data_IF_836871362645
#
_entry.id   IF_836871362645
#
_cell.length_a   1.000
_cell.length_b   1.000
_cell.length_c   1.000
_cell.angle_alpha   90.00
_cell.angle_beta   90.00
_cell.angle_gamma   90.00
#
_symmetry.space_group_name_H-M   'P 1'
#
loop_
_entity.id
_entity.type
_entity.pdbx_description
1 polymer ?
#
# COMPACT_ATOMS: atom_id res chain seq x y z
N UNK A 1 0.73 5.63 2.51
CA UNK A 1 -0.11 5.21 1.37
C UNK A 1 -1.16 4.24 1.39
N UNK A 2 -1.91 4.33 0.82
CA UNK A 2 -3.13 2.81 0.90
C UNK A 2 -3.37 2.33 -0.23
N UNK A 3 -3.70 0.96 -0.57
CA UNK A 3 -3.72 0.40 -1.86
C UNK A 3 -2.83 -0.26 -2.53
N UNK A 4 -1.65 -0.38 -2.32
CA UNK A 4 -0.50 -0.63 -3.15
C UNK A 4 -1.03 -1.61 -4.57
N UNK A 5 -2.31 -2.37 -4.32
CA UNK A 5 -2.58 -3.48 -5.25
C UNK A 5 -3.46 -2.50 -6.32
N UNK A 6 -3.84 -1.61 -6.12
CA UNK A 6 -4.64 -1.06 -7.41
C UNK A 6 -3.63 0.31 -8.22
N UNK A 7 -2.63 0.09 -8.09
CA UNK A 7 -1.31 0.72 -8.36
C UNK A 7 -1.18 0.28 -10.29
N UNK A 8 -1.41 1.19 -11.16
CA UNK A 8 -0.95 1.00 -12.41
C UNK A 8 0.28 0.31 -12.34
N UNK A 9 0.76 -0.58 -13.18
CA UNK A 9 2.12 -1.18 -13.22
C UNK A 9 3.41 -0.33 -13.55
N UNK A 10 2.85 0.74 -14.56
CA UNK A 10 3.84 1.49 -15.80
C UNK A 10 3.62 2.66 -14.90
N UNK A 11 3.28 3.22 -13.44
CA UNK A 11 3.06 4.23 -12.57
C UNK A 11 3.93 3.81 -11.12
N UNK A 12 4.77 2.39 -10.63
CA UNK A 12 4.90 2.00 -9.76
C UNK A 12 6.61 2.84 -9.52
N UNK A 13 7.20 3.53 -10.13
CA UNK A 13 7.87 3.79 -10.35
C UNK A 13 7.79 4.72 -9.62
N UNK A 14 6.81 6.17 -9.32
CA UNK A 14 6.36 7.05 -9.64
C UNK A 14 5.97 6.93 -7.57
N UNK A 15 5.35 5.67 -7.65
CA UNK A 15 4.90 5.30 -6.34
C UNK A 15 6.08 5.32 -5.00
N UNK A 16 7.32 4.70 -5.77
CA UNK A 16 8.46 4.45 -5.16
C UNK A 16 9.79 5.82 -4.49
N UNK A 17 9.16 6.56 -5.61
CA UNK A 17 10.02 7.99 -5.24
C UNK A 17 9.17 8.75 -4.42
N UNK A 18 7.68 8.68 -4.18
CA UNK A 18 6.98 9.03 -3.35
C UNK A 18 7.19 8.51 -1.48
N UNK A 19 7.65 7.37 -1.87
CA UNK A 19 8.27 6.21 -0.85
C UNK A 19 9.24 6.79 -0.17
N UNK A 20 10.26 7.07 -1.49
CA UNK A 20 12.03 7.43 -1.03
C UNK A 20 11.57 8.90 -0.48
N UNK A 21 10.78 10.42 -0.34
CA UNK A 21 10.34 11.42 0.18
C UNK A 21 11.07 12.21 -0.60
N UNK A 22 11.31 11.70 -1.44
CA UNK A 22 12.18 12.39 -2.93
C UNK A 22 10.78 13.96 -4.03
N UNK A 23 9.68 12.88 -3.84
CA UNK A 23 8.33 13.69 -4.53
C UNK A 23 7.85 15.35 -3.77
N UNK A 24 7.87 14.69 -2.53
CA UNK A 24 7.15 15.99 -1.86
C UNK A 24 8.13 15.21 -0.23
N UNK A 25 8.64 16.26 0.47
CA UNK A 25 9.48 15.47 1.40
C UNK A 25 8.61 16.40 2.95
N UNK A 26 8.25 14.59 3.47
CA UNK A 26 7.86 15.00 4.61
C UNK A 26 9.27 14.57 5.92
N UNK A 27 8.51 15.61 6.99
CA UNK A 27 9.94 15.36 7.97
C UNK A 27 9.67 13.90 8.82
N UNK A 28 8.91 12.98 9.05
CA UNK A 28 8.60 11.83 9.22
C UNK A 28 8.89 10.60 8.07
N UNK A 29 9.17 10.89 7.09
CA UNK A 29 8.89 9.84 5.52
C UNK A 29 7.44 9.38 5.23
N UNK A 30 7.67 8.71 4.69
CA UNK A 30 6.41 7.69 4.17
C UNK A 30 6.35 6.27 4.77
N UNK A 31 4.70 5.99 5.00
CA UNK A 31 4.38 4.23 4.98
C UNK A 31 3.73 3.83 4.41
N UNK A 32 3.39 2.50 3.31
CA UNK A 32 2.79 2.17 2.48
C UNK A 32 1.92 1.12 3.20
N UNK A 33 0.70 0.76 3.45
CA UNK A 33 -0.01 -0.60 3.66
C UNK A 33 -1.01 -1.31 2.88
N UNK A 34 -1.01 -2.34 2.90
CA UNK A 34 -2.21 -3.18 1.91
C UNK A 34 -3.49 -3.03 3.26
N UNK A 35 -4.26 -2.62 2.88
CA UNK A 35 -5.41 -2.66 3.64
C UNK A 35 -6.55 -3.98 3.26
N UNK A 36 -7.67 -4.51 4.29
CA UNK A 36 -8.47 -5.80 3.68
C UNK A 36 -9.58 -4.86 2.43
N UNK A 37 -8.88 -5.55 1.41
CA UNK A 37 -9.90 -5.45 0.40
C UNK A 37 -11.81 -5.72 0.75
N UNK A 38 -11.99 -5.11 -0.47
CA UNK A 38 -13.58 -5.90 -0.18
C UNK A 38 -13.90 -7.03 -0.45
N UNK A 39 -13.27 -7.81 -1.35
CA UNK A 39 -13.26 -9.50 -1.13
C UNK A 39 -12.82 -9.73 0.24
N UNK A 40 -11.36 -9.09 0.59
CA UNK A 40 -11.36 -9.99 1.83
C UNK A 40 -12.28 -10.13 3.28
N UNK A 41 -13.13 -8.96 3.11
CA UNK A 41 -14.19 -8.23 3.79
C UNK A 41 -15.42 -9.35 3.56
N UNK A 42 -15.60 -9.77 2.56
CA UNK A 42 -16.90 -10.39 2.03
C UNK A 42 -16.93 -12.05 2.05
N UNK A 43 -14.91 -12.76 2.31
CA UNK A 43 -14.58 -13.70 2.70
C UNK A 43 -14.24 -13.78 4.16
N UNK A 44 -14.63 -13.06 4.96
CA UNK A 44 -14.76 -13.09 6.09
C UNK A 44 -12.95 -13.17 6.86
N UNK A 45 -12.06 -12.93 5.60
CA UNK A 45 -10.50 -13.27 6.49
C UNK A 45 -9.94 -12.79 7.78
N UNK A 46 -9.00 -13.61 8.20
CA UNK A 46 -8.65 -13.69 10.02
C UNK A 46 -7.41 -12.33 9.72
N UNK A 47 -7.04 -11.31 10.06
CA UNK A 47 -5.68 -10.45 10.44
C UNK A 47 -4.73 -11.22 10.31
N UNK A 48 -4.25 -12.64 11.22
CA UNK A 48 -3.07 -13.01 10.36
C UNK A 48 -2.81 -13.51 9.06
N UNK A 49 -4.18 -14.01 8.73
CA UNK A 49 -4.00 -14.66 6.74
C UNK A 49 -3.45 -13.40 6.24
N UNK A 50 -4.00 -12.30 6.53
CA UNK A 50 -3.77 -11.06 5.62
C UNK A 50 -2.11 -10.39 5.83
N UNK A 51 -1.41 -10.49 6.97
CA UNK A 51 -0.11 -9.67 7.20
C UNK A 51 0.78 -11.04 6.81
N UNK A 52 0.57 -12.59 6.56
CA UNK A 52 1.13 -13.50 5.76
C UNK A 52 1.46 -13.48 4.60
N UNK A 53 0.66 -12.67 3.81
CA UNK A 53 0.54 -12.27 2.09
C UNK A 53 1.52 -11.24 1.58
#
# INVERSE_FOLDING_TARGET
>A
LTKPDLVDHRTEGTVLRIMQNEVVPLRKGYMIVKCHGQQDVNNELSLASVIQQ
#
